data_IF_760199537639
#
_entry.id   IF_760199537639
#
_cell.length_a   1.000
_cell.length_b   1.000
_cell.length_c   1.000
_cell.angle_alpha   90.00
_cell.angle_beta   90.00
_cell.angle_gamma   90.00
#
_symmetry.space_group_name_H-M   'P 1'
#
loop_
_entity.id
_entity.type
_entity.pdbx_description
1 polymer ?
#
# COMPACT_ATOMS: atom_id res chain seq x y z
N UNK A 1 15.46 30.68 35.88
CA UNK A 1 13.95 31.10 35.42
C UNK A 1 13.24 30.07 34.55
N UNK A 2 12.74 28.63 35.27
CA UNK A 2 12.15 27.80 34.55
C UNK A 2 11.03 28.13 34.04
N UNK A 3 11.14 28.69 32.51
CA UNK A 3 9.78 28.55 31.52
C UNK A 3 8.77 27.29 31.45
N UNK A 4 7.57 27.70 31.80
CA UNK A 4 6.12 26.70 32.07
C UNK A 4 6.30 26.14 30.87
N UNK A 5 6.28 24.75 30.74
CA UNK A 5 6.10 24.01 30.05
C UNK A 5 4.20 24.49 29.98
N UNK A 6 3.88 25.04 29.26
CA UNK A 6 2.30 25.20 28.40
C UNK A 6 1.60 23.89 28.21
N UNK A 7 1.12 23.30 29.09
CA UNK A 7 0.41 21.95 28.63
C UNK A 7 -0.40 21.75 27.86
N UNK A 8 0.16 20.85 27.07
CA UNK A 8 -0.32 20.63 25.79
C UNK A 8 -1.95 20.35 25.65
N UNK A 9 -3.00 20.94 25.41
CA UNK A 9 -4.72 20.87 25.37
C UNK A 9 -4.63 19.55 25.25
N UNK A 10 -5.73 18.97 25.87
CA UNK A 10 -5.97 17.56 26.43
C UNK A 10 -6.10 16.67 24.99
N UNK A 11 -6.89 17.13 23.73
CA UNK A 11 -7.32 17.20 22.71
C UNK A 11 -6.74 17.68 21.43
N UNK A 12 -5.34 18.12 21.63
CA UNK A 12 -4.49 18.56 20.68
C UNK A 12 -4.05 17.18 19.62
N UNK A 13 -3.94 17.61 18.22
CA UNK A 13 -3.57 16.41 17.52
C UNK A 13 -2.35 16.91 16.70
N UNK A 14 -2.24 15.83 16.25
CA UNK A 14 -0.85 16.25 14.92
C UNK A 14 -1.53 17.16 13.87
N UNK A 15 -1.00 18.44 13.37
CA UNK A 15 0.31 18.34 13.38
C UNK A 15 0.60 19.50 14.83
N UNK A 16 -0.14 19.93 14.98
CA UNK A 16 0.18 20.83 15.94
C UNK A 16 0.55 19.91 17.51
N UNK A 17 0.00 18.93 17.82
CA UNK A 17 0.89 17.95 18.78
C UNK A 17 1.60 17.37 18.69
N UNK A 18 2.54 17.48 17.58
CA UNK A 18 3.76 16.41 17.18
C UNK A 18 4.98 16.33 18.06
N UNK A 19 4.88 15.29 18.68
CA UNK A 19 5.97 15.09 19.20
C UNK A 19 7.29 14.93 18.76
N UNK A 20 7.70 14.45 17.81
CA UNK A 20 8.63 14.52 17.14
C UNK A 20 9.28 15.36 16.22
N UNK A 21 10.59 15.70 15.89
CA UNK A 21 10.45 17.28 15.37
C UNK A 21 10.80 15.98 13.96
N UNK A 22 10.26 16.63 12.47
CA UNK A 22 10.45 15.83 11.28
C UNK A 22 12.17 16.63 10.76
N UNK A 23 12.61 17.54 11.41
CA UNK A 23 13.82 18.06 10.56
C UNK A 23 15.02 17.93 12.09
N UNK A 24 16.12 18.45 11.36
CA UNK A 24 17.54 18.63 12.47
C UNK A 24 18.38 19.28 12.02
N UNK A 25 19.42 20.25 12.82
CA UNK A 25 20.40 20.94 12.18
C UNK A 25 21.72 20.03 11.58
N UNK A 26 22.35 20.24 10.62
CA UNK A 26 23.53 20.13 10.21
C UNK A 26 24.03 21.26 9.67
N UNK A 27 25.57 21.59 10.63
CA UNK A 27 26.05 22.56 9.91
C UNK A 27 24.99 23.85 10.09
N UNK A 28 24.44 24.39 10.73
CA UNK A 28 23.43 25.72 10.82
C UNK A 28 22.36 25.95 9.70
N UNK A 29 22.31 24.37 8.91
CA UNK A 29 21.52 24.03 7.75
C UNK A 29 20.34 23.22 8.30
N UNK A 30 18.70 23.26 8.36
CA UNK A 30 17.90 22.91 8.50
C UNK A 30 17.71 21.96 7.15
N UNK A 31 17.98 20.56 7.81
CA UNK A 31 17.51 19.09 6.99
C UNK A 31 16.76 17.96 7.69
N UNK A 32 16.31 17.28 6.63
CA UNK A 32 14.92 16.49 7.33
C UNK A 32 15.86 15.13 8.22
N UNK A 33 15.50 14.95 9.08
CA UNK A 33 15.37 13.86 10.23
C UNK A 33 15.04 12.49 10.01
N UNK A 34 15.60 11.89 8.69
CA UNK A 34 14.80 10.41 8.75
C UNK A 34 14.59 9.59 9.51
N UNK A 35 15.14 10.00 10.52
CA UNK A 35 14.62 8.70 12.05
C UNK A 35 13.33 9.45 12.47
N UNK A 36 12.79 10.59 12.30
CA UNK A 36 11.63 10.90 12.37
C UNK A 36 10.58 11.41 11.52
N UNK A 37 10.93 11.40 9.98
CA UNK A 37 10.19 12.02 8.70
C UNK A 37 9.30 10.38 8.22
N UNK A 38 8.05 10.89 8.75
CA UNK A 38 6.85 9.66 7.82
C UNK A 38 7.48 9.29 6.54
N UNK A 39 7.44 10.51 5.35
CA UNK A 39 7.55 9.95 4.19
C UNK A 39 8.58 9.00 3.82
N UNK A 40 9.84 9.13 4.95
CA UNK A 40 10.76 8.37 4.18
C UNK A 40 10.81 7.45 4.81
N UNK A 41 9.93 7.01 5.78
CA UNK A 41 9.85 5.42 6.46
C UNK A 41 8.66 4.91 5.23
N UNK A 42 7.55 5.40 5.20
CA UNK A 42 6.71 4.81 3.85
C UNK A 42 7.49 4.30 2.37
N UNK A 43 8.30 5.55 2.18
CA UNK A 43 8.84 5.38 0.86
C UNK A 43 9.93 3.63 0.68
N UNK A 44 10.87 4.28 2.24
CA UNK A 44 11.84 3.17 2.02
C UNK A 44 11.09 1.33 2.45
N UNK A 45 10.05 1.60 3.08
CA UNK A 45 9.19 0.19 3.65
C UNK A 45 8.58 -0.19 2.43
N UNK A 46 7.96 0.56 1.69
CA UNK A 46 7.25 0.40 0.50
C UNK A 46 8.08 -0.22 -0.62
N UNK A 47 9.31 0.45 -1.15
CA UNK A 47 10.34 0.24 -1.86
C UNK A 47 11.48 -1.24 -1.36
N UNK A 48 11.12 -1.58 -0.15
CA UNK A 48 11.85 -3.16 -0.13
C UNK A 48 10.95 -4.03 0.23
N UNK A 49 9.70 -4.10 -0.11
CA UNK A 49 8.55 -4.70 0.44
C UNK A 49 8.39 -5.45 -1.31
N UNK A 50 8.11 -3.82 -2.12
CA UNK A 50 7.84 -4.11 -3.43
C UNK A 50 9.06 -4.40 -4.26
N UNK A 51 9.99 -4.28 -4.07
CA UNK A 51 11.26 -5.12 -4.55
C UNK A 51 11.12 -6.62 -4.34
N UNK A 52 11.35 -7.00 -3.05
CA UNK A 52 11.33 -8.50 -2.68
C UNK A 52 10.51 -9.34 -3.30
N UNK A 53 9.01 -8.67 -2.99
CA UNK A 53 8.06 -9.39 -3.16
C UNK A 53 8.09 -9.70 -4.83
N UNK A 54 8.07 -8.62 -5.51
CA UNK A 54 8.56 -8.75 -6.98
C UNK A 54 9.27 -9.56 -7.67
N UNK A 55 10.03 -10.17 -7.00
CA UNK A 55 11.33 -10.91 -7.24
C UNK A 55 10.85 -12.54 -7.38
N UNK A 56 10.55 -12.67 -5.49
CA UNK A 56 10.00 -13.83 -5.69
C UNK A 56 8.67 -14.31 -6.43
N UNK A 57 7.41 -13.46 -6.34
CA UNK A 57 6.68 -13.97 -7.08
C UNK A 57 7.01 -13.98 -9.10
N UNK A 58 7.98 -13.18 -9.36
CA UNK A 58 8.81 -13.64 -10.98
C UNK A 58 9.20 -14.75 -10.86
N UNK A 59 9.69 -15.32 -9.92
CA UNK A 59 10.55 -16.68 -10.08
C UNK A 59 9.51 -17.91 -9.88
N UNK A 60 8.48 -17.80 -9.16
CA UNK A 60 7.66 -18.60 -8.69
C UNK A 60 6.23 -18.93 -9.24
N UNK A 61 6.22 -17.75 -10.44
CA UNK A 61 4.47 -17.17 -10.68
C UNK A 61 4.46 -16.69 -12.10
N UNK A 62 5.66 -16.40 -11.91
CA UNK A 62 5.51 -15.56 -13.63
C UNK A 62 4.88 -13.95 -13.37
N UNK A 63 4.40 -13.98 -12.35
CA UNK A 63 3.83 -12.29 -12.06
C UNK A 63 4.98 -11.41 -11.45
N UNK A 64 4.77 -10.27 -11.32
CA UNK A 64 5.39 -9.02 -10.79
C UNK A 64 4.56 -8.18 -9.66
N UNK A 65 4.83 -7.55 -8.66
CA UNK A 65 4.26 -7.10 -7.59
C UNK A 65 2.89 -6.20 -8.20
N UNK A 66 2.65 -5.99 -9.39
CA UNK A 66 1.75 -5.28 -9.75
C UNK A 66 0.50 -6.24 -10.47
N UNK A 67 0.46 -6.97 -10.85
CA UNK A 67 -0.04 -8.37 -10.88
C UNK A 67 -0.95 -9.12 -9.69
N UNK A 68 0.46 -9.31 -8.97
CA UNK A 68 -0.34 -9.45 -7.78
C UNK A 68 -0.82 -8.42 -6.73
N UNK A 69 -0.92 -7.17 -6.98
CA UNK A 69 -1.36 -6.36 -6.88
C UNK A 69 -3.03 -6.07 -6.97
N UNK A 70 -3.11 -6.37 -8.40
CA UNK A 70 -4.35 -6.44 -9.27
C UNK A 70 -5.02 -7.64 -8.67
N UNK A 71 -4.33 -8.82 -8.68
CA UNK A 71 -5.16 -10.23 -7.76
C UNK A 71 -5.83 -10.06 -6.78
N UNK A 72 -4.84 -9.68 -6.13
CA UNK A 72 -5.34 -9.24 -4.76
C UNK A 72 -6.83 -8.15 -4.41
N UNK A 73 -6.64 -7.44 -5.27
CA UNK A 73 -8.27 -6.39 -5.33
C UNK A 73 -9.11 -6.95 -6.15
N UNK A 74 -8.69 -7.60 -7.11
CA UNK A 74 -10.06 -8.84 -7.63
C UNK A 74 -10.47 -9.57 -6.50
N UNK A 75 -9.71 -10.26 -5.65
CA UNK A 75 -10.49 -11.25 -4.88
C UNK A 75 -11.01 -10.29 -3.62
N UNK A 76 -10.67 -8.89 -3.14
CA UNK A 76 -11.31 -8.12 -1.92
C UNK A 76 -12.53 -7.48 -3.08
N UNK A 77 -12.60 -7.18 -3.85
CA UNK A 77 -13.92 -6.66 -4.73
C UNK A 77 -13.64 -7.04 -6.30
N UNK A 78 -14.73 -8.16 -6.25
CA UNK A 78 -14.83 -8.71 -7.61
C UNK A 78 -15.57 -8.26 -8.44
N UNK A 79 -15.36 -8.33 -10.07
CA UNK A 79 -16.13 -7.38 -10.55
C UNK A 79 -16.37 -5.70 -11.14
N UNK A 80 -14.75 -5.99 -10.68
CA UNK A 80 -14.60 -4.19 -11.00
C UNK A 80 -13.89 -3.99 -12.04
N UNK A 81 -14.13 -2.63 -12.46
CA UNK A 81 -13.16 -1.70 -13.57
C UNK A 81 -11.81 -2.07 -13.38
N UNK A 82 -10.58 -1.58 -14.31
CA UNK A 82 -9.71 -1.24 -14.43
C UNK A 82 -9.42 -0.21 -13.65
N UNK A 83 -9.95 1.28 -13.90
CA UNK A 83 -10.70 2.59 -12.98
C UNK A 83 -10.55 2.21 -11.70
N UNK A 84 -11.22 1.31 -11.07
CA UNK A 84 -11.62 0.69 -9.62
C UNK A 84 -10.23 0.51 -9.11
N UNK A 85 -9.44 -0.44 -9.82
CA UNK A 85 -8.27 -0.83 -9.45
C UNK A 85 -7.25 0.06 -9.14
N UNK A 86 -7.66 1.23 -10.13
CA UNK A 86 -6.27 2.24 -10.06
C UNK A 86 -6.68 3.04 -8.82
N UNK A 87 -8.16 3.80 -8.73
CA UNK A 87 -8.43 4.02 -7.58
C UNK A 87 -7.88 3.29 -6.25
N UNK A 88 -8.13 2.22 -5.62
CA UNK A 88 -7.94 1.64 -4.24
C UNK A 88 -6.43 1.31 -4.67
N UNK A 89 -6.26 0.66 -5.59
CA UNK A 89 -4.46 0.17 -5.31
C UNK A 89 -3.34 1.61 -5.65
N UNK A 90 -3.86 2.23 -6.16
CA UNK A 90 -3.29 3.66 -6.31
C UNK A 90 -1.84 3.37 -7.48
N UNK A 91 -2.52 2.62 -8.38
CA UNK A 91 -1.69 2.26 -9.47
C UNK A 91 -1.84 3.24 -10.20
N UNK A 92 -1.30 3.79 -11.20
CA UNK A 92 -1.23 4.42 -12.62
C UNK A 92 -2.18 3.69 -14.15
N UNK A 93 -2.88 4.42 -14.45
CA UNK A 93 -3.83 3.47 -15.34
C UNK A 93 -3.49 2.74 -16.50
N UNK A 94 -1.69 2.97 -16.63
CA UNK A 94 -0.97 2.53 -17.73
C UNK A 94 -0.73 1.30 -17.21
N UNK A 95 -0.13 0.89 -15.71
CA UNK A 95 0.13 -0.18 -14.72
C UNK A 95 -1.15 -1.02 -14.89
N UNK A 96 -2.11 -0.58 -14.01
CA UNK A 96 -3.35 -1.50 -14.02
C UNK A 96 -3.36 -1.67 -15.31
N UNK A 97 -3.95 -1.46 -16.22
CA UNK A 97 -4.13 -2.00 -18.16
C UNK A 97 -3.33 -2.59 -18.33
N UNK A 98 -1.54 -2.84 -18.22
CA UNK A 98 -0.99 -4.00 -18.26
C UNK A 98 -0.74 -4.85 -17.54
N UNK A 99 -0.77 -4.99 -16.48
CA UNK A 99 -0.99 -5.96 -15.10
C UNK A 99 -2.35 -6.72 -15.38
N UNK A 100 -3.31 -6.21 -15.71
CA UNK A 100 -4.92 -6.86 -16.27
C UNK A 100 -4.49 -7.77 -18.08
N UNK A 101 -3.59 -7.50 -18.77
CA UNK A 101 -3.74 -7.66 -20.19
C UNK A 101 -2.59 -9.00 -19.62
N UNK A 102 -1.93 -8.74 -18.56
CA UNK A 102 -0.86 -9.51 -18.24
C UNK A 102 -1.23 -11.15 -17.88
N UNK A 103 -2.41 -10.85 -16.90
CA UNK A 103 -2.75 -11.62 -16.24
C UNK A 103 -4.38 -12.42 -16.85
N UNK A 104 -4.46 -11.46 -18.13
CA UNK A 104 -6.15 -12.13 -18.76
C UNK A 104 -5.05 -13.28 -20.00
N UNK A 105 -3.83 -12.55 -20.74
CA UNK A 105 -2.93 -13.37 -21.07
C UNK A 105 -2.58 -15.23 -20.63
N UNK A 106 -2.28 -15.10 -19.34
CA UNK A 106 -2.10 -15.97 -18.01
C UNK A 106 -3.11 -16.82 -18.27
N UNK A 107 -4.47 -16.20 -18.09
CA UNK A 107 -5.82 -17.19 -18.30
C UNK A 107 -6.27 -17.47 -16.78
N UNK A 108 -5.86 -16.01 -16.09
CA UNK A 108 -6.13 -16.14 -14.63
C UNK A 108 -7.25 -15.44 -14.03
N UNK A 109 -8.23 -14.43 -15.79
CA UNK A 109 -9.18 -13.67 -15.46
C UNK A 109 -9.95 -13.86 -16.13
N UNK A 110 -11.40 -13.42 -15.53
CA UNK A 110 -12.71 -13.64 -16.61
C UNK A 110 -12.80 -11.98 -16.51
N UNK A 111 -13.58 -11.40 -17.80
CA UNK A 111 -13.89 -10.79 -18.55
C UNK A 111 -15.10 -10.25 -19.16
N UNK A 112 -16.30 -9.19 -19.29
CA UNK A 112 -16.93 -8.76 -19.86
C UNK A 112 -16.81 -7.18 -20.64
N UNK A 113 -17.16 -6.59 -21.35
CA UNK A 113 -17.89 -5.40 -21.64
C UNK A 113 -18.73 -5.16 -21.14
N UNK A 114 -18.51 -3.86 -20.97
CA UNK A 114 -20.22 -3.16 -20.24
C UNK A 114 -21.03 -3.00 -20.95
N UNK A 115 -22.15 -3.32 -21.01
CA UNK A 115 -23.16 -2.80 -21.73
C UNK A 115 -23.45 -1.17 -21.73
N UNK A 116 -23.60 -0.75 -21.22
CA UNK A 116 -23.67 1.06 -20.67
C UNK A 116 -22.43 1.88 -21.28
N UNK A 117 -20.69 1.11 -21.46
CA UNK A 117 -20.38 1.81 -22.12
C UNK A 117 -19.20 0.79 -22.48
N UNK A 118 -18.97 0.66 -23.83
CA UNK A 118 -18.16 -0.47 -24.47
C UNK A 118 -16.56 -0.62 -24.18
N UNK A 119 -16.20 1.01 -23.81
CA UNK A 119 -14.74 1.14 -23.38
C UNK A 119 -14.45 0.80 -22.09
N UNK A 120 -15.17 0.26 -21.06
CA UNK A 120 -15.32 -0.33 -19.87
C UNK A 120 -15.59 -1.78 -19.81
N UNK A 121 -14.66 -2.38 -19.52
CA UNK A 121 -14.49 -3.73 -19.09
C UNK A 121 -14.41 -3.60 -17.51
N UNK A 122 -15.53 -4.90 -17.00
CA UNK A 122 -15.05 -5.53 -16.28
C UNK A 122 -14.87 -6.89 -15.44
N UNK A 123 -13.34 -7.18 -15.20
CA UNK A 123 -12.66 -8.02 -14.59
C UNK A 123 -13.28 -8.70 -13.28
N UNK A 124 -12.84 -10.02 -13.36
CA UNK A 124 -12.74 -11.25 -11.69
C UNK A 124 -11.62 -12.22 -12.00
N UNK A 125 -11.82 -12.38 -10.64
CA UNK A 125 -10.17 -13.91 -10.59
C UNK A 125 -11.34 -15.16 -11.25
N UNK A 126 -10.81 -16.12 -12.41
CA UNK A 126 -11.70 -17.24 -12.21
C UNK A 126 -11.24 -18.26 -11.30
N UNK A 127 -11.28 -19.52 -11.53
CA UNK A 127 -11.04 -20.50 -10.71
C UNK A 127 -9.45 -20.65 -10.40
N UNK A 128 -8.72 -20.58 -11.41
CA UNK A 128 -7.17 -20.45 -11.39
C UNK A 128 -6.68 -19.18 -10.84
N UNK A 129 -6.76 -18.37 -11.38
CA UNK A 129 -7.22 -16.96 -10.45
C UNK A 129 -6.56 -16.83 -8.83
N UNK A 130 -8.12 -17.42 -8.50
CA UNK A 130 -8.18 -18.15 -6.91
C UNK A 130 -7.03 -18.73 -6.60
N UNK A 131 -6.58 -19.88 -7.47
CA UNK A 131 -5.85 -20.71 -6.75
C UNK A 131 -3.98 -20.09 -6.88
N UNK A 132 -3.81 -19.00 -7.73
CA UNK A 132 -3.00 -18.14 -7.56
C UNK A 132 -3.20 -17.80 -6.34
N UNK A 133 -3.93 -16.69 -6.14
CA UNK A 133 -4.41 -15.80 -5.33
C UNK A 133 -4.07 -16.98 -3.58
N UNK A 134 -4.74 -18.26 -3.88
CA UNK A 134 -4.29 -18.58 -2.04
C UNK A 134 -3.00 -19.08 -1.97
N UNK A 135 -1.95 -19.34 -3.16
CA UNK A 135 -0.81 -19.76 -3.02
C UNK A 135 0.37 -18.37 -2.62
N UNK A 136 -0.11 -17.26 -3.71
CA UNK A 136 0.23 -16.35 -3.00
C UNK A 136 0.28 -15.74 -2.06
N UNK A 137 -1.20 -15.62 -1.28
CA UNK A 137 -1.47 -14.77 -0.13
C UNK A 137 -0.89 -15.06 0.81
N UNK A 138 -0.63 -16.60 1.08
CA UNK A 138 0.46 -17.57 2.32
C UNK A 138 1.82 -16.60 2.29
N UNK A 139 2.48 -16.31 1.06
CA UNK A 139 3.84 -15.89 1.34
C UNK A 139 3.68 -14.24 1.53
N UNK A 140 2.68 -13.56 1.08
CA UNK A 140 2.35 -12.21 1.21
C UNK A 140 2.45 -12.06 2.65
N UNK A 141 1.62 -12.91 3.67
CA UNK A 141 1.37 -13.02 4.73
C UNK A 141 2.47 -13.14 5.78
N UNK A 142 3.33 -14.05 5.35
CA UNK A 142 4.74 -14.61 5.70
C UNK A 142 5.57 -13.48 5.83
N UNK A 143 5.64 -12.30 4.96
CA UNK A 143 6.62 -11.16 4.08
C UNK A 143 6.18 -10.27 5.42
N UNK A 144 4.65 -10.49 6.13
CA UNK A 144 4.20 -9.26 6.86
C UNK A 144 4.55 -9.72 8.28
N UNK A 145 4.71 -10.92 8.42
CA UNK A 145 5.30 -11.67 10.00
C UNK A 145 6.57 -11.28 10.22
N UNK A 146 7.56 -10.72 8.94
CA UNK A 146 8.82 -11.12 8.86
C UNK A 146 9.11 -9.46 9.18
N UNK A 147 8.16 -8.69 8.69
CA UNK A 147 8.17 -7.10 8.57
C UNK A 147 7.76 -6.82 10.20
N UNK A 148 7.01 -7.59 10.68
CA UNK A 148 6.27 -6.70 12.03
C UNK A 148 7.23 -7.79 13.24
N UNK A 149 8.20 -8.49 13.02
CA UNK A 149 8.72 -9.26 14.02
C UNK A 149 9.62 -8.06 15.23
N UNK A 150 9.01 -8.08 16.23
CA UNK A 150 9.26 -7.73 17.53
C UNK A 150 9.11 -6.52 17.97
N UNK A 151 8.04 -6.05 16.88
CA UNK A 151 7.39 -4.80 16.96
C UNK A 151 6.16 -4.87 18.58
N UNK A 152 5.99 -4.55 19.34
CA UNK A 152 5.24 -4.35 20.44
C UNK A 152 3.85 -4.06 19.75
N UNK A 153 2.52 -5.03 20.32
CA UNK A 153 1.31 -5.48 19.89
C UNK A 153 0.76 -3.60 19.86
N UNK A 154 1.07 -3.23 21.40
CA UNK A 154 -0.05 -1.87 21.34
C UNK A 154 0.75 -0.73 20.11
N UNK A 155 1.97 -0.63 19.34
CA UNK A 155 2.42 0.07 18.77
C UNK A 155 1.98 -0.42 17.69
N UNK A 156 1.85 -1.63 17.11
CA UNK A 156 1.80 -1.67 15.91
C UNK A 156 0.01 -1.08 15.67
N UNK A 157 -0.64 -1.34 16.45
CA UNK A 157 -1.84 -1.47 16.44
C UNK A 157 -2.27 0.26 16.28
N UNK A 158 -1.13 0.83 16.87
CA UNK A 158 -1.01 2.61 17.37
C UNK A 158 -0.73 3.20 16.15
N UNK A 159 0.42 2.66 15.01
CA UNK A 159 0.72 2.64 13.81
C UNK A 159 0.00 2.10 12.72
N UNK A 160 -1.69 1.03 12.68
CA UNK A 160 -2.38 0.83 12.22
C UNK A 160 -3.52 2.30 11.86
N UNK A 161 -3.51 2.49 13.47
CA UNK A 161 -4.56 3.68 13.26
C UNK A 161 -4.06 4.69 12.54
N UNK A 162 -3.07 5.23 12.81
CA UNK A 162 -1.82 6.46 12.32
C UNK A 162 -2.45 6.34 11.13
N UNK A 163 -1.96 5.16 10.22
CA UNK A 163 -1.81 4.95 8.65
C UNK A 163 -2.88 4.90 8.02
N UNK A 164 -4.00 4.07 8.73
CA UNK A 164 -5.83 4.88 8.37
C UNK A 164 -5.98 6.45 8.32
N UNK A 165 -5.93 7.23 9.36
CA UNK A 165 -5.56 8.25 9.24
C UNK A 165 -5.27 9.05 8.01
N UNK A 166 -3.89 9.02 7.77
CA UNK A 166 -2.88 9.60 6.72
C UNK A 166 -3.35 9.17 5.45
N UNK A 167 -3.62 7.89 5.19
CA UNK A 167 -4.48 6.92 3.95
C UNK A 167 -5.82 7.85 3.34
N UNK A 168 -6.75 8.56 4.60
CA UNK A 168 -7.84 9.56 4.51
C UNK A 168 -7.38 10.63 4.04
N UNK A 169 -6.24 11.38 4.57
CA UNK A 169 -5.48 12.76 4.11
C UNK A 169 -4.59 12.89 2.82
N UNK A 170 -4.24 11.73 2.62
CA UNK A 170 -3.84 11.50 1.09
C UNK A 170 -4.77 12.06 -0.08
N UNK A 171 -6.05 11.64 0.50
CA UNK A 171 -7.07 12.58 -1.15
C UNK A 171 -7.07 13.67 -0.58
N UNK A 172 -6.35 14.33 0.51
CA UNK A 172 -7.03 16.18 0.45
C UNK A 172 -5.84 16.89 0.07
N UNK A 173 -4.08 15.81 -0.15
CA UNK A 173 -3.29 16.72 -0.55
C UNK A 173 -2.82 16.60 -1.80
#
# INVERSE_FOLDING_TARGET
MREKLQGAEPDAICPEARISHPTTLRDGVEILDITNYIPFFLSSINNALSRGASAIYRERFGIGITEWRTIAMLAIEPEITAARICEVVNLDKAAASRALATLDEMGLLGSVTSEKDPRKRIWWLNDKGYELHATVIRIALAREDALIKGVDPQDLEAAIRAMRIMMRNVRTI
#
